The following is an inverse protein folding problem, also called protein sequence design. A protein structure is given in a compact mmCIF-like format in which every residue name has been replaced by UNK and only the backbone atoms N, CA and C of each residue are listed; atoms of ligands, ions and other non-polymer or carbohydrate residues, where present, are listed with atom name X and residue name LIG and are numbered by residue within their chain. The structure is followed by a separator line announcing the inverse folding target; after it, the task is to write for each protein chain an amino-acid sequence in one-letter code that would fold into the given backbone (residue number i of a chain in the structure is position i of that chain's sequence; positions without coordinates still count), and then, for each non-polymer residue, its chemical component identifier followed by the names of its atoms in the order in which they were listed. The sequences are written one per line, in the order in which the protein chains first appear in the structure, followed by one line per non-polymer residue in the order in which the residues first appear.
data_IF_773709109828
#
_entry.id   IF_773709109828
#
_cell.length_a   1.000
_cell.length_b   1.000
_cell.length_c   1.000
_cell.angle_alpha   90.00
_cell.angle_beta   90.00
_cell.angle_gamma   90.00
#
_symmetry.space_group_name_H-M   'P 1'
#
loop_
_entity.id
_entity.type
_entity.pdbx_description
1 polymer ?
#
# COMPACT_ATOMS: atom_id res chain seq x y z
N UNK A 1 -0.51 -15.46 34.00
CA UNK A 1 -1.73 -15.20 32.64
C UNK A 1 -1.61 -14.44 32.21
N UNK A 2 -2.19 -15.45 30.62
CA UNK A 2 -2.39 -14.32 29.59
C UNK A 2 -3.48 -13.12 29.88
N UNK A 3 -3.10 -12.23 29.19
CA UNK A 3 -3.89 -10.71 29.78
C UNK A 3 -4.74 -10.35 28.21
N UNK A 4 -5.97 -9.45 29.13
CA UNK A 4 -6.62 -9.37 26.73
C UNK A 4 -6.15 -8.37 26.64
N UNK A 5 -5.40 -8.07 27.04
CA UNK A 5 -4.31 -6.99 25.72
C UNK A 5 -3.28 -7.80 24.52
N UNK A 6 -3.20 -8.73 25.56
CA UNK A 6 -2.62 -9.76 23.99
C UNK A 6 -3.46 -10.02 22.47
N UNK A 7 -4.72 -9.49 22.96
CA UNK A 7 -5.70 -9.37 21.29
C UNK A 7 -5.52 -8.36 20.87
N UNK A 8 -5.52 -8.22 19.82
CA UNK A 8 -5.47 -7.10 18.84
C UNK A 8 -6.72 -6.18 19.00
N UNK A 9 -6.23 -4.80 18.99
CA UNK A 9 -6.99 -4.35 19.30
C UNK A 9 -7.98 -3.75 18.18
N UNK A 10 -9.42 -3.35 17.79
CA UNK A 10 -10.21 -3.19 16.83
C UNK A 10 -9.03 -2.25 15.77
N UNK A 11 -8.79 -2.50 15.03
CA UNK A 11 -8.24 -1.45 14.13
C UNK A 11 -9.38 -0.27 13.67
N UNK A 12 -8.31 1.60 13.79
CA UNK A 12 -9.23 2.73 13.55
C UNK A 12 -8.92 2.47 11.95
N UNK A 13 -8.75 2.14 11.10
CA UNK A 13 -8.71 2.25 9.30
C UNK A 13 -9.66 1.11 9.03
N UNK A 14 -9.83 1.33 7.74
CA UNK A 14 -11.21 -0.09 7.17
C UNK A 14 -9.87 -0.82 6.85
N UNK A 15 -11.14 -1.76 6.85
CA UNK A 15 -10.12 -3.29 6.57
C UNK A 15 -10.48 -3.95 4.94
N UNK A 16 -10.09 -2.82 3.86
CA UNK A 16 -10.26 -2.76 2.66
C UNK A 16 -9.39 -3.07 1.80
N UNK A 17 -7.80 -3.17 2.26
CA UNK A 17 -6.90 -3.16 1.22
C UNK A 17 -6.25 -2.34 1.23
N UNK A 18 -6.02 -0.81 1.87
CA UNK A 18 -6.02 0.38 2.20
C UNK A 18 -4.30 0.32 2.82
N UNK A 19 -3.82 1.36 2.52
CA UNK A 19 -2.47 1.43 3.62
C UNK A 19 -3.09 1.60 5.07
N UNK A 20 -2.40 0.52 6.06
CA UNK A 20 -3.22 0.75 7.20
C UNK A 20 -3.94 -0.49 7.86
N UNK A 21 -4.51 -1.07 6.07
CA UNK A 21 -4.56 -2.42 6.93
C UNK A 21 -3.19 -3.60 6.87
N UNK A 22 -3.63 -4.34 8.14
CA UNK A 22 -2.80 -4.94 8.77
C UNK A 22 -1.86 -6.44 7.76
N UNK A 23 -3.11 -6.70 6.58
CA UNK A 23 -3.23 -7.89 5.89
C UNK A 23 -1.89 -7.42 4.50
N UNK A 24 -0.92 -7.94 4.11
CA UNK A 24 -0.26 -7.47 3.42
C UNK A 24 -1.10 -8.13 2.19
N UNK A 25 -1.98 -9.03 1.82
CA UNK A 25 -2.50 -9.70 0.79
C UNK A 25 -3.44 -8.46 0.17
N UNK A 26 -4.14 -8.09 1.42
CA UNK A 26 -5.29 -6.96 0.81
C UNK A 26 -4.13 -5.73 0.31
N UNK A 27 -3.69 -5.84 1.12
CA UNK A 27 -2.59 -4.26 0.43
C UNK A 27 -2.62 -4.59 -0.64
N UNK A 28 -1.67 -5.93 -1.35
CA UNK A 28 -1.16 -5.79 -2.79
C UNK A 28 -2.52 -6.05 -3.56
N UNK A 29 -3.76 -7.01 -2.82
CA UNK A 29 -5.23 -6.97 -3.81
C UNK A 29 -5.17 -5.65 -4.06
N UNK A 30 -5.38 -4.30 -3.32
CA UNK A 30 -6.18 -2.81 -3.63
C UNK A 30 -4.98 -2.14 -4.50
N UNK A 31 -3.60 -2.58 -4.56
CA UNK A 31 -2.55 -2.01 -5.70
C UNK A 31 -3.28 -3.16 -6.90
N UNK A 32 -3.37 -4.25 -7.12
CA UNK A 32 -3.80 -4.50 -8.19
C UNK A 32 -5.16 -4.03 -8.64
N UNK A 33 -6.06 -4.18 -7.83
CA UNK A 33 -7.53 -3.44 -8.32
C UNK A 33 -7.38 -2.40 -9.04
N UNK A 34 -6.22 -1.34 -8.41
CA UNK A 34 -6.04 0.15 -8.84
C UNK A 34 -5.21 0.14 -10.46
N UNK A 35 -4.65 -0.85 -10.67
CA UNK A 35 -3.73 -1.50 -11.64
C UNK A 35 -2.64 -0.58 -11.42
N UNK A 36 -2.19 -0.81 -10.32
CA UNK A 36 -0.43 -0.29 -9.85
C UNK A 36 0.13 -1.45 -9.23
N UNK A 37 1.32 -0.82 -9.74
CA UNK A 37 2.55 -2.05 -9.31
C UNK A 37 3.61 -1.33 -8.42
N UNK A 38 4.46 -1.65 -8.18
CA UNK A 38 5.48 -1.51 -7.09
C UNK A 38 7.07 -2.59 -7.71
N UNK A 39 7.68 -2.17 -8.39
CA UNK A 39 9.00 -2.57 -8.64
C UNK A 39 10.34 -2.50 -7.89
N UNK A 40 10.62 -3.32 -7.66
CA UNK A 40 11.92 -3.36 -6.89
C UNK A 40 13.22 -3.51 -7.81
N UNK A 41 13.85 -2.12 -8.20
CA UNK A 41 14.60 -2.11 -9.29
C UNK A 41 16.22 -2.22 -8.63
N UNK A 42 16.33 -1.83 -7.00
CA UNK A 42 17.61 -2.07 -7.07
C UNK A 42 17.48 -1.90 -5.37
N UNK A 43 18.53 -2.22 -4.83
CA UNK A 43 18.47 -2.02 -3.09
C UNK A 43 18.24 -1.22 -2.47
N UNK A 44 17.61 0.50 -2.73
CA UNK A 44 16.78 1.21 -2.23
C UNK A 44 16.09 1.61 -3.19
N UNK A 45 15.54 1.34 -4.02
CA UNK A 45 14.47 1.93 -5.09
C UNK A 45 13.63 1.12 -5.60
N UNK A 46 12.61 1.70 -4.94
CA UNK A 46 11.14 0.83 -5.10
C UNK A 46 9.99 1.74 -5.98
N UNK A 47 10.21 1.45 -7.52
CA UNK A 47 9.21 2.26 -8.04
C UNK A 47 7.71 1.91 -8.41
N UNK A 48 6.97 2.93 -7.90
CA UNK A 48 5.38 2.95 -8.19
C UNK A 48 5.09 3.30 -9.55
N UNK A 49 4.09 2.30 -10.70
CA UNK A 49 3.72 2.26 -12.28
C UNK A 49 2.72 2.21 -11.94
N UNK A 50 2.00 3.23 -12.71
CA UNK A 50 0.67 2.54 -13.37
C UNK A 50 0.71 2.20 -14.27
N UNK A 51 -0.09 0.87 -14.43
CA UNK A 51 -0.19 0.49 -15.81
C UNK A 51 -0.95 0.78 -16.69
N UNK A 52 -1.25 1.63 -16.86
CA UNK A 52 -2.31 2.19 -17.76
C UNK A 52 -1.40 3.33 -17.74
N UNK A 53 -0.90 4.60 -16.91
CA UNK A 53 -0.14 5.67 -17.33
C UNK A 53 1.12 5.89 -17.52
N UNK A 54 1.85 4.64 -16.49
CA UNK A 54 3.31 4.67 -16.60
C UNK A 54 3.58 5.64 -15.41
N UNK A 55 5.28 5.56 -15.13
CA UNK A 55 5.99 6.05 -13.77
C UNK A 55 4.88 6.76 -13.15
N UNK A 56 4.59 6.58 -11.30
CA UNK A 56 4.28 7.88 -10.65
C UNK A 56 5.59 8.41 -9.85
N UNK A 57 5.97 7.53 -9.56
CA UNK A 57 7.10 7.79 -8.60
C UNK A 57 8.41 6.78 -7.92
N UNK A 58 9.17 7.33 -7.32
CA UNK A 58 9.90 5.90 -6.93
C UNK A 58 10.13 6.18 -5.12
N UNK A 59 10.67 5.42 -4.35
CA UNK A 59 10.93 5.89 -2.70
C UNK A 59 12.15 4.76 -2.49
N UNK A 60 12.58 4.83 -1.52
CA UNK A 60 13.98 3.83 -0.93
C UNK A 60 13.19 2.88 0.04
N UNK A 61 12.51 2.74 0.28
CA UNK A 61 11.62 1.57 1.03
C UNK A 61 10.71 0.89 0.38
N UNK A 62 9.60 0.02 0.27
CA UNK A 62 8.78 -0.56 0.41
C UNK A 62 7.54 0.06 1.07
N UNK A 63 7.73 0.53 2.35
CA UNK A 63 6.53 0.96 2.85
C UNK A 63 6.56 2.33 2.25
N UNK A 64 7.32 3.03 1.78
CA UNK A 64 7.28 4.13 1.21
C UNK A 64 6.55 4.25 0.02
N UNK A 65 6.79 3.24 -1.06
CA UNK A 65 6.26 2.96 -2.15
C UNK A 65 4.73 2.74 -2.16
N UNK A 66 4.67 1.70 -1.25
CA UNK A 66 3.15 1.60 -0.57
C UNK A 66 2.30 2.60 -0.79
N UNK A 67 2.91 3.72 0.76
CA UNK A 67 2.24 4.71 0.73
C UNK A 67 1.98 5.50 -0.37
N UNK A 68 3.32 5.71 -1.31
CA UNK A 68 2.55 6.69 -2.67
C UNK A 68 1.89 6.37 -3.95
N UNK A 69 2.01 4.73 -3.78
CA UNK A 69 0.63 3.92 -4.61
C UNK A 69 -0.18 4.26 -3.73
N UNK A 70 -0.79 4.56 -2.61
CA UNK A 70 -1.79 4.62 -2.02
C UNK A 70 -2.50 5.77 -2.33
N UNK A 71 -1.21 7.09 -1.75
CA UNK A 71 -1.51 8.57 -1.60
C UNK A 71 -1.98 8.63 -3.59
N UNK A 72 -1.52 8.00 -4.43
CA UNK A 72 -1.79 8.13 -6.37
C UNK A 72 -3.50 7.87 -6.66
N UNK A 73 -3.60 6.73 -6.01
CA UNK A 73 -4.81 6.19 -6.14
C UNK A 73 -5.87 6.79 -5.68
N UNK A 74 -5.66 7.60 -4.37
CA UNK A 74 -7.10 8.13 -3.80
C UNK A 74 -7.23 9.34 -4.63
N UNK A 75 -5.72 10.31 -5.11
CA UNK A 75 -5.87 11.93 -5.88
C UNK A 75 -6.30 11.11 -6.99
N UNK A 76 -6.49 10.05 -7.88
CA UNK A 76 -6.83 9.89 -8.85
C UNK A 76 -8.16 9.63 -8.51
N UNK A 77 -8.91 8.81 -7.90
CA UNK A 77 -9.70 8.53 -7.31
C UNK A 77 -10.72 10.22 -7.33
N UNK A 78 -9.97 10.57 -6.72
CA UNK A 78 -10.94 12.39 -6.19
C UNK A 78 -11.07 13.30 -7.77
N UNK A 79 -10.14 13.12 -8.74
CA UNK A 79 -9.96 13.69 -9.50
C UNK A 79 -11.63 13.97 -10.71
#
# INVERSE_FOLDING_TARGET
MLTPDSKPRPMPWPVDGRLGDPDPLRRAERLRSERLAIEHRGAYHYEVVDLDHGPVGCRRTWGGAEELAHQYADLRAAA
#
